data_IF_998590688726
#
_entry.id   IF_998590688726
#
_cell.length_a   1.000
_cell.length_b   1.000
_cell.length_c   1.000
_cell.angle_alpha   90.00
_cell.angle_beta   90.00
_cell.angle_gamma   90.00
#
_symmetry.space_group_name_H-M   'P 1'
#
loop_
_entity.id
_entity.type
_entity.pdbx_description
1 polymer ?
#
# COMPACT_ATOMS: atom_id res chain seq x y z
N UNK A 1 36.24 -13.98 -27.24
CA UNK A 1 34.47 -13.89 -28.23
C UNK A 1 33.10 -14.60 -27.19
N UNK A 2 33.95 -15.68 -26.20
CA UNK A 2 32.82 -16.02 -25.29
C UNK A 2 32.33 -15.72 -24.15
N UNK A 3 33.35 -14.92 -23.69
CA UNK A 3 32.94 -14.59 -22.42
C UNK A 3 31.89 -13.17 -22.30
N UNK A 4 31.49 -12.42 -23.65
CA UNK A 4 30.64 -11.65 -23.58
C UNK A 4 29.38 -12.25 -23.85
N UNK A 5 28.97 -13.39 -23.97
CA UNK A 5 27.42 -13.97 -24.00
C UNK A 5 27.42 -13.89 -22.14
N UNK A 6 28.32 -14.36 -21.49
CA UNK A 6 28.01 -14.49 -19.88
C UNK A 6 27.89 -13.28 -19.88
N UNK A 7 28.29 -12.36 -19.94
CA UNK A 7 28.08 -11.07 -19.41
C UNK A 7 25.79 -10.36 -19.67
N UNK A 8 26.02 -10.66 -21.13
CA UNK A 8 24.83 -10.60 -21.34
C UNK A 8 23.43 -11.00 -20.87
N UNK A 9 23.86 -12.43 -20.39
CA UNK A 9 22.78 -12.97 -19.44
C UNK A 9 22.88 -12.78 -18.28
N UNK A 10 24.02 -11.96 -17.62
CA UNK A 10 24.41 -11.36 -16.46
C UNK A 10 23.44 -10.52 -15.99
N UNK A 11 23.33 -9.44 -16.96
CA UNK A 11 22.68 -8.45 -17.32
C UNK A 11 21.26 -8.82 -17.26
N UNK A 12 20.32 -9.40 -17.85
CA UNK A 12 19.36 -10.10 -17.88
C UNK A 12 18.94 -10.57 -16.85
N UNK A 13 19.63 -10.88 -16.02
CA UNK A 13 19.14 -11.31 -14.12
C UNK A 13 18.83 -10.28 -13.48
N UNK A 14 19.40 -9.07 -13.64
CA UNK A 14 19.11 -8.28 -13.18
C UNK A 14 18.47 -7.08 -13.30
N UNK A 15 17.10 -7.60 -14.15
CA UNK A 15 16.56 -6.64 -14.67
C UNK A 15 15.54 -6.52 -13.44
N UNK A 16 15.71 -5.68 -12.32
CA UNK A 16 14.44 -5.39 -10.99
C UNK A 16 14.04 -4.28 -11.82
N UNK A 17 13.06 -4.25 -12.41
CA UNK A 17 12.05 -3.44 -12.65
C UNK A 17 11.50 -3.21 -11.69
N UNK A 18 11.48 -2.49 -10.67
CA UNK A 18 10.90 -1.98 -9.28
C UNK A 18 9.35 -1.44 -9.96
N UNK A 19 8.62 -2.71 -9.88
CA UNK A 19 7.46 -2.34 -10.17
C UNK A 19 6.16 -1.81 -8.82
N UNK A 20 5.77 -0.70 -9.18
CA UNK A 20 5.17 -0.18 -8.83
C UNK A 20 4.52 -0.58 -6.49
N UNK A 21 5.05 -0.28 -6.00
CA UNK A 21 5.16 -0.90 -4.65
C UNK A 21 3.65 -0.26 -4.24
N UNK A 22 2.93 0.47 -5.05
CA UNK A 22 1.40 0.74 -4.49
C UNK A 22 0.26 1.08 -6.17
N UNK A 23 -0.53 -0.04 -5.63
CA UNK A 23 -1.58 -0.35 -6.88
C UNK A 23 -2.82 0.67 -6.63
N UNK A 24 -3.71 1.74 -7.32
CA UNK A 24 -4.88 1.79 -7.17
C UNK A 24 -6.05 1.30 -7.59
N UNK A 25 -6.96 0.78 -6.90
CA UNK A 25 -8.10 0.34 -7.53
C UNK A 25 -9.10 0.45 -7.35
N UNK A 26 -9.76 0.76 -8.81
CA UNK A 26 -11.34 1.61 -9.06
C UNK A 26 -11.99 1.37 -8.36
N UNK A 27 -12.25 -0.13 -8.40
CA UNK A 27 -13.74 -0.75 -8.04
C UNK A 27 -13.87 -0.46 -6.29
N UNK A 28 -15.33 -0.47 -5.80
CA UNK A 28 -15.79 -0.13 -4.50
C UNK A 28 -15.50 -1.21 -3.97
N UNK A 29 -15.24 -0.98 -2.73
CA UNK A 29 -14.90 -2.54 -1.54
C UNK A 29 -15.56 -2.09 -0.29
N UNK A 30 -15.86 -2.66 0.47
CA UNK A 30 -15.99 -2.39 1.82
C UNK A 30 -14.50 -3.06 2.17
N UNK A 31 -13.90 -2.78 3.64
CA UNK A 31 -12.54 -2.59 4.04
C UNK A 31 -11.97 -3.92 3.80
N UNK A 32 -13.26 -4.97 4.81
CA UNK A 32 -12.69 -6.37 4.68
C UNK A 32 -12.09 -6.85 3.25
N UNK A 33 -13.36 -6.59 1.61
CA UNK A 33 -13.36 -6.90 0.94
C UNK A 33 -12.18 -6.73 0.25
N UNK A 34 -11.89 -5.26 0.44
CA UNK A 34 -10.73 -4.82 -0.34
C UNK A 34 -9.54 -5.47 0.45
N UNK A 35 -9.20 -5.51 1.72
CA UNK A 35 -7.96 -6.36 2.00
C UNK A 35 -8.13 -7.67 1.81
N UNK A 36 -8.87 -8.41 1.39
CA UNK A 36 -8.99 -10.28 1.00
C UNK A 36 -8.56 -9.66 -0.57
N UNK A 37 -9.19 -9.03 -1.29
CA UNK A 37 -8.67 -8.47 -3.02
C UNK A 37 -7.05 -8.12 -2.99
N UNK A 38 -6.76 -7.47 -1.96
CA UNK A 38 -5.31 -6.73 -1.95
C UNK A 38 -4.28 -8.31 -1.48
N UNK A 39 -5.01 -9.13 -0.83
CA UNK A 39 -3.70 -10.29 -0.21
C UNK A 39 -4.01 -11.51 -1.13
N UNK A 40 -5.10 -11.52 -2.33
CA UNK A 40 -4.97 -12.52 -2.88
C UNK A 40 -4.15 -11.90 -4.57
N UNK A 41 -3.76 -10.83 -4.65
CA UNK A 41 -3.12 -10.37 -6.11
C UNK A 41 -1.65 -9.22 -5.63
N UNK A 42 -1.80 -8.99 -4.68
CA UNK A 42 -0.88 -7.89 -3.98
C UNK A 42 -0.24 -8.47 -2.52
N UNK A 43 0.21 -7.95 -1.59
CA UNK A 43 0.70 -8.27 -0.12
C UNK A 43 -0.63 -7.84 0.49
N UNK A 44 -0.51 -6.54 0.43
CA UNK A 44 -1.94 -6.04 1.50
C UNK A 44 -2.51 -4.47 0.91
N UNK A 45 -3.24 -4.26 1.82
CA UNK A 45 -3.78 -2.75 1.76
C UNK A 45 -2.66 -1.69 1.94
N UNK A 46 -2.33 -0.85 1.74
CA UNK A 46 -1.32 0.22 1.90
C UNK A 46 -1.14 0.65 2.86
N UNK A 47 -0.28 0.70 3.81
CA UNK A 47 0.18 1.48 4.50
C UNK A 47 0.53 2.34 4.96
N UNK A 48 0.45 3.76 5.55
CA UNK A 48 0.82 4.66 5.12
C UNK A 48 2.19 5.10 6.63
N UNK A 49 3.51 4.51 6.18
CA UNK A 49 4.45 4.33 7.43
C UNK A 49 4.85 5.39 6.64
N UNK A 50 5.83 6.65 7.29
CA UNK A 50 7.35 7.24 7.50
C UNK A 50 8.40 5.87 6.96
N UNK A 51 8.75 6.89 5.80
CA UNK A 51 10.00 6.32 5.01
C UNK A 51 10.98 6.98 5.39
N UNK A 52 10.98 8.23 6.10
CA UNK A 52 12.39 8.75 6.44
C UNK A 52 12.34 8.91 8.07
N UNK A 53 13.51 8.73 8.56
CA UNK A 53 14.35 9.20 9.53
C UNK A 53 13.49 9.37 11.01
N UNK A 54 13.22 8.64 11.90
CA UNK A 54 13.12 9.41 13.45
C UNK A 54 12.43 10.65 14.01
N UNK A 55 12.78 11.46 13.17
CA UNK A 55 12.01 12.89 13.62
C UNK A 55 11.19 13.37 13.12
N UNK A 56 10.26 12.72 12.09
CA UNK A 56 8.69 13.74 11.81
C UNK A 56 8.02 12.62 12.24
N UNK A 57 7.70 12.27 13.29
CA UNK A 57 6.09 11.77 14.06
C UNK A 57 4.96 12.52 14.35
N UNK A 58 5.33 13.74 14.09
CA UNK A 58 4.02 14.62 13.90
C UNK A 58 3.67 15.16 12.43
N UNK A 59 4.25 14.74 11.18
CA UNK A 59 3.73 14.79 10.29
C UNK A 59 2.19 14.20 9.55
N UNK A 60 2.15 12.83 10.08
CA UNK A 60 1.08 11.97 9.98
C UNK A 60 -0.01 12.31 10.64
N UNK A 61 0.49 12.82 11.98
CA UNK A 61 -1.06 13.48 12.41
C UNK A 61 -1.24 14.38 11.80
N UNK A 62 -0.94 15.00 10.95
CA UNK A 62 -1.46 16.47 10.39
C UNK A 62 -2.23 15.63 9.24
N UNK A 63 -2.62 14.48 8.94
CA UNK A 63 -3.05 13.77 7.68
C UNK A 63 -4.73 14.10 7.64
N UNK A 64 -5.23 14.12 8.76
CA UNK A 64 -6.38 14.06 9.44
C UNK A 64 -7.43 15.11 8.63
N UNK A 65 -8.62 15.25 7.96
CA UNK A 65 -9.48 15.98 8.34
C UNK A 65 -9.48 17.07 8.95
N UNK A 66 -10.03 18.24 8.75
CA UNK A 66 -10.51 18.83 10.19
C UNK A 66 -11.62 17.87 10.88
N UNK A 67 -11.83 18.04 12.47
CA UNK A 67 -12.42 17.58 13.65
C UNK A 67 -12.26 16.15 13.31
N UNK A 68 -11.33 15.48 12.56
CA UNK A 68 -10.96 14.06 12.68
C UNK A 68 -9.89 13.49 13.46
N UNK A 69 -9.95 12.07 13.99
CA UNK A 69 -10.95 11.06 14.07
C UNK A 69 -11.96 11.48 15.00
N UNK A 70 -13.08 11.42 14.61
CA UNK A 70 -14.59 11.90 15.63
C UNK A 70 -15.19 10.51 16.29
N UNK A 71 -14.89 8.90 15.35
CA UNK A 71 -15.69 8.18 15.76
C UNK A 71 -17.26 8.49 15.81
N UNK A 72 -17.50 9.05 15.08
CA UNK A 72 -18.99 9.11 14.93
C UNK A 72 -20.12 8.04 15.07
N UNK A 73 -20.80 8.14 15.92
CA UNK A 73 -21.43 6.84 16.31
C UNK A 73 -20.94 6.02 16.99
N UNK A 74 -19.95 5.90 17.52
CA UNK A 74 -19.23 4.68 18.13
C UNK A 74 -18.80 3.41 17.17
N UNK A 75 -19.07 3.60 15.42
CA UNK A 75 -18.81 2.65 14.61
C UNK A 75 -17.59 3.14 13.53
N UNK A 76 -16.93 3.92 13.53
CA UNK A 76 -15.94 4.46 12.77
C UNK A 76 -14.52 4.14 12.67
N UNK A 77 -14.17 2.49 12.51
CA UNK A 77 -12.78 2.27 12.78
C UNK A 77 -12.02 1.77 12.06
N UNK A 78 -12.19 2.72 10.66
CA UNK A 78 -11.30 2.06 9.00
C UNK A 78 -10.76 3.49 8.40
N UNK A 79 -10.10 3.78 8.00
CA UNK A 79 -9.26 5.00 7.56
C UNK A 79 -9.67 5.17 5.86
N UNK A 80 -10.52 5.61 5.61
CA UNK A 80 -10.80 6.40 4.12
C UNK A 80 -9.88 7.67 3.74
N UNK A 81 -8.72 7.92 2.94
CA UNK A 81 -8.73 9.28 2.31
C UNK A 81 -9.69 9.30 1.46
N UNK A 82 -9.60 11.02 1.86
CA UNK A 82 -10.58 12.08 1.20
C UNK A 82 -9.94 13.38 1.07
N UNK A 83 -10.66 13.90 0.07
CA UNK A 83 -10.48 15.55 -0.56
C UNK A 83 -10.12 15.97 0.79
N UNK A 84 -10.19 16.07 1.95
CA UNK A 84 -10.07 16.41 2.95
C UNK A 84 -9.08 16.02 4.10
N UNK A 85 -8.48 15.09 3.89
CA UNK A 85 -7.62 14.56 4.57
C UNK A 85 -8.09 13.53 4.74
N UNK A 86 -7.17 12.43 6.13
CA UNK A 86 -7.92 11.26 5.96
C UNK A 86 -9.48 10.91 7.29
N UNK A 87 -9.84 10.33 6.78
CA UNK A 87 -11.40 10.46 7.65
C UNK A 87 -11.74 8.16 8.58
N UNK A 88 -12.10 8.48 9.62
CA UNK A 88 -12.01 8.02 10.31
C UNK A 88 -13.76 7.34 9.99
N UNK A 89 -14.47 6.07 9.50
CA UNK A 89 -15.29 5.69 8.68
C UNK A 89 -15.62 4.28 8.59
N UNK A 90 -16.94 3.94 8.68
CA UNK A 90 -17.24 2.60 8.99
C UNK A 90 -16.44 1.63 8.11
N UNK A 91 -16.52 0.48 8.45
CA UNK A 91 -15.90 -0.73 8.03
C UNK A 91 -16.53 -1.40 6.57
N UNK A 92 -17.81 -0.71 6.48
CA UNK A 92 -19.19 -1.53 5.87
C UNK A 92 -19.07 -0.55 4.21
N UNK A 93 -18.55 0.86 4.56
CA UNK A 93 -18.39 1.76 3.74
C UNK A 93 -18.28 1.30 2.26
N UNK A 94 -18.27 1.64 1.08
CA UNK A 94 -17.30 1.55 0.41
C UNK A 94 -16.84 2.13 -0.66
N UNK A 95 -15.32 1.70 -0.57
CA UNK A 95 -14.04 2.79 -1.44
C UNK A 95 -13.48 2.31 -2.39
N UNK A 96 -12.95 2.81 -3.63
CA UNK A 96 -11.85 2.72 -3.98
C UNK A 96 -10.64 2.26 -3.29
N UNK A 97 -9.79 1.39 -3.58
CA UNK A 97 -8.60 1.44 -2.44
C UNK A 97 -7.35 1.31 -3.31
N UNK A 98 -6.37 1.29 -2.45
CA UNK A 98 -4.51 0.90 -2.73
C UNK A 98 -4.09 -0.31 -1.74
N UNK A 99 -3.76 -0.73 -2.97
CA UNK A 99 -2.72 -2.07 -2.25
C UNK A 99 -1.45 -1.95 -2.52
N UNK A 100 -0.83 -2.64 -1.67
CA UNK A 100 0.80 -2.44 -1.10
C UNK A 100 1.44 -4.28 -1.80
N UNK A 101 2.29 -4.14 -2.96
CA UNK A 101 3.15 -4.75 -3.30
C UNK A 101 4.62 -4.72 -2.87
N UNK A 102 4.75 -5.50 -1.19
CA UNK A 102 5.97 -5.76 -1.01
C UNK A 102 6.60 -6.47 -1.64
N UNK A 103 7.80 -5.96 -2.10
CA UNK A 103 8.79 -7.33 -2.49
C UNK A 103 8.83 -8.66 -1.20
N UNK A 104 8.40 -9.52 -2.09
CA UNK A 104 8.57 -10.92 -1.54
C UNK A 104 9.91 -11.26 -2.26
N UNK A 105 11.47 -10.64 -1.42
CA UNK A 105 12.08 -11.48 -1.23
C UNK A 105 12.05 -12.99 -1.53
N UNK A 106 12.26 -13.20 -3.14
CA UNK A 106 11.98 -14.82 -2.88
C UNK A 106 12.47 -15.86 -2.18
N UNK A 107 11.35 -16.60 -1.65
CA UNK A 107 11.71 -17.45 -1.18
C UNK A 107 11.78 -18.62 -2.17
N UNK A 108 12.54 -18.47 -3.03
CA UNK A 108 13.04 -19.21 -3.64
C UNK A 108 13.66 -20.67 -3.41
N UNK A 109 12.77 -21.75 -3.56
CA UNK A 109 13.59 -22.80 -2.78
C UNK A 109 14.94 -22.97 -3.58
N UNK A 110 15.97 -22.94 -2.93
CA UNK A 110 17.17 -23.26 -2.61
C UNK A 110 17.38 -24.69 -2.25
#
# INVERSE_FOLDING_TARGET
MRTLLLFLLLSAVLDDSFSQRFTFVSFKKTWTEAQIYCRNWYSDLATITDMSDENESNFLFNRWAAGQPNNLGSFQFCVAATAGGWDDQSCTEQYSFVCYSGEYRACGLL
#
